data_IF_807860938028
#
_entry.id   IF_807860938028
#
_cell.length_a   1.000
_cell.length_b   1.000
_cell.length_c   1.000
_cell.angle_alpha   90.00
_cell.angle_beta   90.00
_cell.angle_gamma   90.00
#
_symmetry.space_group_name_H-M   'P 1'
#
loop_
_entity.id
_entity.type
_entity.pdbx_description
1 polymer ?
#
# COMPACT_ATOMS: atom_id res chain seq x y z
N UNK A 1 16.98 -28.34 -20.58
CA UNK A 1 16.38 -27.93 -19.82
C UNK A 1 16.43 -26.85 -19.12
N UNK A 2 15.86 -25.21 -19.58
CA UNK A 2 16.10 -24.13 -18.58
C UNK A 2 15.21 -24.20 -17.48
N UNK A 3 15.65 -24.46 -16.59
CA UNK A 3 14.55 -23.85 -14.91
C UNK A 3 14.26 -22.62 -15.26
N UNK A 4 12.63 -23.31 -15.35
CA UNK A 4 11.57 -21.93 -15.55
C UNK A 4 11.75 -21.04 -14.29
N UNK A 5 12.19 -20.07 -13.79
CA UNK A 5 12.57 -18.96 -12.54
C UNK A 5 10.75 -19.36 -12.39
N UNK A 6 10.60 -19.32 -11.15
CA UNK A 6 9.26 -19.67 -10.13
C UNK A 6 8.85 -18.00 -10.71
N UNK A 7 7.68 -18.33 -10.97
CA UNK A 7 6.89 -16.55 -11.43
C UNK A 7 6.70 -15.91 -9.91
N UNK A 8 6.86 -15.22 -9.37
CA UNK A 8 6.79 -14.45 -8.27
C UNK A 8 5.21 -13.95 -8.31
N UNK A 9 4.73 -14.05 -7.35
CA UNK A 9 3.50 -14.39 -6.29
C UNK A 9 3.37 -13.63 -5.12
N UNK A 10 2.39 -12.58 -5.65
CA UNK A 10 2.27 -11.43 -4.73
C UNK A 10 0.16 -11.41 -3.89
N UNK A 11 0.03 -11.78 -2.76
CA UNK A 11 -1.41 -11.48 -2.35
C UNK A 11 -1.72 -10.62 -1.80
N UNK A 12 -2.68 -10.20 -2.57
CA UNK A 12 -4.10 -9.27 -2.36
C UNK A 12 -4.96 -9.42 -1.11
N UNK A 13 -4.89 -8.88 0.19
CA UNK A 13 -5.65 -8.69 0.92
C UNK A 13 -6.13 -7.24 1.25
N UNK A 14 -7.64 -7.72 1.15
CA UNK A 14 -8.43 -6.53 1.48
C UNK A 14 -10.24 -7.33 1.33
N UNK A 15 -10.75 -6.25 1.67
CA UNK A 15 -12.51 -6.37 1.40
C UNK A 15 -13.06 -6.99 0.13
N UNK A 16 -14.27 -7.65 0.39
CA UNK A 16 -14.82 -8.77 -0.09
C UNK A 16 -15.14 -7.53 -1.54
N UNK A 17 -14.58 -8.31 -3.12
CA UNK A 17 -14.94 -7.63 -4.57
C UNK A 17 -16.03 -7.41 -4.65
N UNK A 18 -17.13 -7.74 -4.58
CA UNK A 18 -18.10 -7.68 -5.40
C UNK A 18 -19.49 -6.57 -5.25
N UNK A 19 -19.13 -6.44 -4.44
CA UNK A 19 -20.14 -5.35 -3.25
C UNK A 19 -19.46 -3.60 -3.31
N UNK A 20 -18.04 -3.46 -3.53
CA UNK A 20 -17.53 -2.44 -3.46
C UNK A 20 -17.50 -1.50 -4.30
N UNK A 21 -17.35 -2.44 -5.55
CA UNK A 21 -18.25 -1.84 -7.03
C UNK A 21 -18.91 -0.60 -7.49
N UNK A 22 -20.20 -1.01 -6.85
CA UNK A 22 -21.09 -0.21 -7.29
C UNK A 22 -21.25 1.11 -6.37
N UNK A 23 -20.66 1.70 -5.40
CA UNK A 23 -20.86 2.56 -4.18
C UNK A 23 -20.05 3.81 -4.15
N UNK A 24 -18.52 3.34 -4.77
CA UNK A 24 -17.67 4.10 -4.85
C UNK A 24 -17.02 4.93 -6.27
N UNK A 25 -17.10 3.91 -7.19
CA UNK A 25 -16.70 4.52 -8.29
C UNK A 25 -15.17 4.36 -8.59
N UNK A 26 -14.55 4.22 -7.56
CA UNK A 26 -12.75 4.06 -7.41
C UNK A 26 -12.77 2.76 -7.88
N UNK A 27 -12.18 2.10 -8.83
CA UNK A 27 -12.29 1.32 -9.66
C UNK A 27 -11.81 0.08 -8.60
N UNK A 28 -12.02 -1.00 -9.20
CA UNK A 28 -12.31 -2.15 -8.81
C UNK A 28 -11.06 -2.72 -7.55
N UNK A 29 -10.82 -2.38 -6.46
CA UNK A 29 -9.25 -2.25 -5.60
C UNK A 29 -8.72 -3.03 -5.77
N UNK A 30 -9.06 -4.30 -5.57
CA UNK A 30 -8.30 -5.88 -5.69
C UNK A 30 -8.33 -6.04 -6.95
N UNK A 31 -9.07 -5.72 -7.75
CA UNK A 31 -8.84 -6.30 -9.53
C UNK A 31 -7.86 -4.76 -9.83
N UNK A 32 -8.07 -3.68 -9.60
CA UNK A 32 -7.03 -2.73 -9.83
C UNK A 32 -5.44 -2.75 -9.60
N UNK A 33 -5.00 -3.37 -8.31
CA UNK A 33 -4.25 -3.94 -7.73
C UNK A 33 -3.71 -5.08 -8.82
N UNK A 34 -4.37 -5.89 -8.86
CA UNK A 34 -4.23 -7.00 -9.68
C UNK A 34 -3.75 -6.94 -10.69
N UNK A 35 -4.85 -5.81 -11.87
CA UNK A 35 -4.18 -5.87 -12.93
C UNK A 35 -2.55 -4.86 -12.74
N UNK A 36 -2.74 -3.75 -11.55
CA UNK A 36 -0.82 -3.16 -11.62
C UNK A 36 -0.24 -4.51 -11.25
N UNK A 37 -0.33 -5.22 -10.97
CA UNK A 37 1.11 -6.59 -10.10
C UNK A 37 0.98 -7.62 -11.94
N UNK A 38 -0.14 -7.51 -12.42
CA UNK A 38 0.04 -8.56 -13.90
C UNK A 38 0.60 -7.52 -14.96
N UNK A 39 0.48 -6.13 -14.66
CA UNK A 39 1.31 -4.94 -15.57
C UNK A 39 3.01 -5.43 -15.45
N UNK A 40 3.55 -5.74 -14.09
CA UNK A 40 4.59 -5.47 -13.18
C UNK A 40 5.22 -6.95 -13.19
N UNK A 41 4.26 -8.09 -14.39
CA UNK A 41 4.85 -9.42 -14.97
C UNK A 41 4.96 -10.25 -13.05
N UNK A 42 3.91 -10.22 -12.33
CA UNK A 42 3.73 -11.11 -11.59
C UNK A 42 2.58 -11.99 -11.14
N UNK A 43 2.10 -12.74 -10.32
CA UNK A 43 1.09 -13.64 -10.23
C UNK A 43 0.24 -12.77 -9.43
N UNK A 44 -0.96 -12.39 -9.30
CA UNK A 44 -1.15 -11.76 -8.43
C UNK A 44 -2.49 -12.80 -7.22
N UNK A 45 -2.54 -13.10 -6.45
CA UNK A 45 -3.33 -14.03 -5.95
C UNK A 45 -4.39 -12.90 -4.70
N UNK A 46 -5.40 -13.68 -4.86
CA UNK A 46 -6.30 -12.99 -4.06
C UNK A 46 -6.16 -13.42 -2.86
N UNK A 47 -6.00 -13.49 -1.50
CA UNK A 47 -6.34 -14.02 -0.51
C UNK A 47 -7.88 -13.75 0.22
N UNK A 48 -8.31 -14.54 1.01
CA UNK A 48 -9.33 -15.02 1.80
C UNK A 48 -8.89 -14.65 3.41
N UNK A 49 -10.16 -14.92 4.05
CA UNK A 49 -10.19 -14.94 5.32
C UNK A 49 -9.12 -15.77 6.06
N UNK A 50 -8.32 -15.57 7.30
CA UNK A 50 -7.65 -16.53 7.63
C UNK A 50 -8.32 -17.88 7.69
N UNK A 51 -9.56 -17.68 8.78
CA UNK A 51 -10.33 -18.42 9.30
C UNK A 51 -9.73 -19.28 10.37
N UNK A 52 -8.94 -18.71 11.03
CA UNK A 52 -8.21 -19.46 11.88
C UNK A 52 -6.94 -20.44 11.42
N UNK A 53 -6.82 -20.17 10.28
CA UNK A 53 -5.30 -20.83 9.74
C UNK A 53 -3.68 -20.29 10.08
N UNK A 54 -2.83 -20.85 10.04
CA UNK A 54 -1.47 -19.64 9.99
C UNK A 54 -1.53 -18.94 8.65
N UNK A 55 -0.62 -17.67 9.00
CA UNK A 55 -0.48 -16.52 7.82
C UNK A 55 0.69 -17.93 7.05
N UNK A 56 1.73 -18.24 7.42
CA UNK A 56 2.86 -19.11 7.09
C UNK A 56 1.93 -20.20 5.99
N UNK A 57 0.50 -20.44 6.38
CA UNK A 57 -0.08 -21.96 5.58
C UNK A 57 -1.14 -20.86 3.68
N UNK A 58 -1.14 -20.38 4.63
CA UNK A 58 -1.79 -19.25 3.66
C UNK A 58 -0.67 -18.15 2.62
N UNK A 59 0.02 -17.86 2.80
CA UNK A 59 1.01 -17.71 2.31
C UNK A 59 2.25 -17.90 1.60
N UNK A 60 1.78 -19.57 1.52
CA UNK A 60 3.21 -20.21 0.84
C UNK A 60 3.11 -20.16 -0.51
N UNK A 61 4.46 -20.31 -0.63
CA UNK A 61 4.32 -20.18 -2.29
C UNK A 61 4.34 -18.08 -2.85
N UNK A 62 3.89 -17.51 -1.86
CA UNK A 62 4.04 -16.05 -2.19
C UNK A 62 5.52 -15.67 -1.65
N UNK A 63 5.59 -14.42 -2.23
CA UNK A 63 6.84 -13.52 -2.08
C UNK A 63 6.61 -12.44 -1.61
N UNK A 64 5.37 -11.88 -1.33
CA UNK A 64 5.11 -10.87 -0.39
C UNK A 64 3.42 -10.08 -1.01
N UNK A 65 2.96 -9.11 -0.22
CA UNK A 65 1.74 -9.07 0.40
C UNK A 65 1.13 -7.60 -0.33
N UNK A 66 0.45 -7.09 -0.83
CA UNK A 66 -0.29 -5.82 -0.53
C UNK A 66 -1.50 -6.16 -0.01
N UNK A 67 -1.64 -5.10 1.20
CA UNK A 67 -2.96 -4.85 2.13
C UNK A 67 -3.37 -3.88 1.16
N UNK A 68 -4.78 -3.78 0.92
CA UNK A 68 -5.55 -2.90 0.09
C UNK A 68 -7.04 -2.26 0.88
N UNK A 69 -7.73 -1.26 0.72
CA UNK A 69 -8.96 -1.19 1.61
C UNK A 69 -9.21 0.26 1.21
N UNK A 70 -10.28 0.69 1.64
CA UNK A 70 -11.12 1.79 1.84
C UNK A 70 -11.45 2.13 2.91
N UNK A 71 -10.81 3.85 3.57
CA UNK A 71 -11.44 4.19 4.69
C UNK A 71 -13.10 4.27 5.13
N UNK A 72 -13.69 4.17 4.18
CA UNK A 72 -15.06 3.86 4.17
C UNK A 72 -15.75 2.32 4.22
N UNK A 73 -14.60 1.09 5.00
CA UNK A 73 -15.09 -0.19 4.52
C UNK A 73 -15.04 -0.69 6.15
N UNK A 74 -16.32 -0.58 6.90
CA UNK A 74 -15.97 -1.14 8.05
C UNK A 74 -16.35 -2.42 8.17
N UNK A 75 -16.36 -3.29 7.41
CA UNK A 75 -16.50 -4.79 6.74
C UNK A 75 -15.12 -5.81 7.07
N UNK A 76 -13.63 -4.77 6.94
CA UNK A 76 -12.12 -5.20 7.45
C UNK A 76 -12.34 -5.62 8.24
N UNK A 77 -11.99 -7.11 8.86
CA UNK A 77 -11.66 -7.07 9.91
C UNK A 77 -10.40 -6.69 10.40
N UNK A 78 -10.33 -5.60 10.98
CA UNK A 78 -8.82 -4.87 11.46
C UNK A 78 -7.77 -5.97 12.14
N UNK A 79 -8.25 -6.89 13.04
CA UNK A 79 -7.52 -8.04 13.99
C UNK A 79 -6.65 -8.96 12.75
N UNK A 80 -7.31 -9.28 11.80
CA UNK A 80 -6.66 -10.26 10.93
C UNK A 80 -5.40 -9.63 10.27
N UNK A 81 -6.35 -8.34 9.85
CA UNK A 81 -5.07 -7.67 9.02
C UNK A 81 -3.92 -7.09 9.73
N UNK A 82 -4.26 -6.83 11.07
CA UNK A 82 -2.54 -6.22 11.85
C UNK A 82 -2.07 -7.25 12.18
N UNK A 83 -2.95 -8.84 12.34
CA UNK A 83 -2.22 -10.24 12.47
C UNK A 83 -1.18 -10.38 11.46
N UNK A 84 -1.45 -9.91 9.94
CA UNK A 84 -1.08 -10.37 8.68
C UNK A 84 0.38 -9.41 8.77
N UNK A 85 0.12 -7.97 9.36
CA UNK A 85 0.84 -7.34 8.98
C UNK A 85 2.36 -7.41 10.11
N UNK A 86 1.88 -8.00 11.85
CA UNK A 86 2.94 -8.27 12.24
C UNK A 86 3.81 -9.47 12.01
N UNK A 87 3.08 -10.27 11.06
CA UNK A 87 3.72 -11.63 10.63
C UNK A 87 4.56 -11.41 9.46
N UNK A 88 4.22 -10.19 8.85
CA UNK A 88 4.79 -10.20 7.60
C UNK A 88 6.35 -9.03 8.18
N UNK A 89 6.06 -8.45 9.18
CA UNK A 89 7.45 -7.71 10.64
C UNK A 89 8.54 -8.73 10.76
N UNK A 90 7.86 -9.51 11.33
CA UNK A 90 8.70 -10.61 11.54
C UNK A 90 9.51 -11.92 10.73
N UNK A 91 8.98 -11.95 9.52
CA UNK A 91 9.62 -12.42 8.51
C UNK A 91 10.33 -11.57 7.37
N UNK A 92 10.45 -10.50 7.75
CA UNK A 92 10.97 -9.37 6.62
C UNK A 92 10.11 -9.96 4.91
N UNK A 93 8.74 -9.79 5.15
CA UNK A 93 7.76 -10.13 4.68
C UNK A 93 7.72 -9.09 3.12
N UNK A 94 7.88 -8.78 2.28
CA UNK A 94 7.64 -7.21 1.55
C UNK A 94 5.99 -6.97 1.86
N UNK A 95 5.53 -6.20 2.38
CA UNK A 95 4.87 -5.06 2.39
C UNK A 95 4.16 -3.93 1.68
N UNK A 96 2.98 -3.73 0.87
CA UNK A 96 2.72 -2.30 0.46
C UNK A 96 1.18 -2.04 1.47
N UNK A 97 1.20 -1.14 1.92
CA UNK A 97 0.00 -0.96 2.08
C UNK A 97 -0.45 0.22 1.47
N UNK A 98 -2.16 0.20 0.85
CA UNK A 98 -2.53 1.18 0.23
C UNK A 98 -3.69 1.66 1.11
N UNK A 99 -3.81 2.95 0.76
CA UNK A 99 -5.05 3.77 1.74
C UNK A 99 -5.35 3.04 2.96
N UNK A 100 -6.41 2.55 3.52
CA UNK A 100 -6.29 1.70 4.73
C UNK A 100 -5.88 0.83 5.05
N UNK A 101 -4.88 -0.05 4.19
CA UNK A 101 -3.84 -0.81 4.15
C UNK A 101 -2.80 0.26 4.95
N UNK A 102 -2.31 1.10 5.04
CA UNK A 102 -1.20 2.25 5.47
C UNK A 102 -2.00 2.60 6.58
N UNK A 103 -3.02 2.81 6.98
CA UNK A 103 -3.26 2.73 8.48
C UNK A 103 -3.54 1.41 9.23
N UNK A 104 -3.70 0.14 8.99
CA UNK A 104 -3.35 -0.99 9.57
C UNK A 104 -1.59 -1.30 9.92
N UNK A 105 -1.03 -0.76 8.73
CA UNK A 105 0.60 -0.84 9.03
C UNK A 105 0.97 -0.14 10.14
N UNK A 106 0.29 0.78 10.16
CA UNK A 106 0.80 1.94 11.95
C UNK A 106 -0.20 1.69 13.03
N UNK A 107 -1.50 1.04 12.97
CA UNK A 107 -1.53 0.88 13.80
C UNK A 107 -1.37 -0.51 14.72
N UNK A 108 -1.20 -1.50 13.58
CA UNK A 108 -0.09 -2.09 13.99
C UNK A 108 1.31 -2.50 15.04
N UNK A 109 1.47 -1.34 14.77
CA UNK A 109 2.56 -0.86 15.23
C UNK A 109 2.27 0.18 16.31
N UNK A 110 1.35 0.37 16.76
CA UNK A 110 1.23 1.29 17.92
C UNK A 110 0.65 2.83 17.40
N UNK A 111 0.75 2.97 16.25
CA UNK A 111 1.06 4.21 15.85
C UNK A 111 -0.74 4.68 15.72
N UNK A 112 -1.27 5.77 15.52
CA UNK A 112 -2.56 6.44 15.86
C UNK A 112 -2.48 7.05 14.39
N UNK A 113 -4.26 7.40 13.97
CA UNK A 113 -5.39 7.53 13.03
C UNK A 113 -6.00 9.07 13.43
N UNK A 114 -5.98 9.78 12.82
CA UNK A 114 -7.53 10.81 12.44
C UNK A 114 -8.28 10.09 12.13
N UNK A 115 -9.66 9.96 12.28
CA UNK A 115 -10.89 9.08 12.06
C UNK A 115 -11.75 10.21 11.11
N UNK A 116 -11.24 11.41 11.61
CA UNK A 116 -12.13 12.49 10.47
C UNK A 116 -11.46 13.67 10.39
N UNK A 117 -10.40 13.39 9.08
CA UNK A 117 -10.00 14.94 9.27
C UNK A 117 -10.15 16.09 9.03
N UNK A 118 -11.20 16.39 8.30
CA UNK A 118 -11.96 17.86 8.54
C UNK A 118 -12.48 18.03 9.80
N UNK A 119 -12.94 17.27 10.85
CA UNK A 119 -12.78 17.95 12.57
C UNK A 119 -11.39 17.12 13.20
N UNK A 120 -11.00 16.66 12.71
CA UNK A 120 -9.56 16.89 13.44
C UNK A 120 -8.28 17.27 13.14
N UNK A 121 -8.65 17.71 11.93
CA UNK A 121 -7.57 18.71 11.25
C UNK A 121 -8.34 19.54 10.37
N UNK A 122 -8.91 20.92 10.96
CA UNK A 122 -9.78 21.59 10.08
C UNK A 122 -9.40 22.77 9.45
N UNK A 123 -7.77 22.48 9.56
CA UNK A 123 -7.41 23.73 8.88
C UNK A 123 -6.55 22.78 7.49
N UNK A 124 -6.53 21.18 7.22
CA UNK A 124 -6.64 20.56 6.44
C UNK A 124 -7.05 20.82 5.13
N UNK A 125 -6.23 20.70 4.02
CA UNK A 125 -6.78 20.34 2.73
C UNK A 125 -8.10 19.72 2.43
N UNK A 126 -8.59 19.56 1.48
CA UNK A 126 -9.71 18.33 1.42
C UNK A 126 -9.22 17.55 0.65
N UNK A 127 -9.23 16.42 1.49
CA UNK A 127 -8.63 15.09 0.69
C UNK A 127 -9.74 14.19 0.05
N UNK A 128 -10.83 14.48 0.17
CA UNK A 128 -12.07 13.93 -0.32
C UNK A 128 -13.59 14.76 -0.82
N UNK A 129 -13.98 15.21 -1.85
CA UNK A 129 -14.47 15.98 -2.02
C UNK A 129 -15.72 15.15 -3.15
N UNK A 130 -16.65 14.72 -2.00
CA UNK A 130 -17.97 13.56 -2.80
C UNK A 130 -19.06 15.17 -3.45
N UNK A 131 -19.52 15.32 -4.35
CA UNK A 131 -19.72 14.16 -5.54
C UNK A 131 -18.66 14.23 -6.73
N UNK A 132 -17.81 15.24 -6.78
CA UNK A 132 -16.22 15.23 -7.45
C UNK A 132 -15.64 14.02 -7.11
N UNK A 133 -15.49 12.97 -7.92
CA UNK A 133 -14.28 12.23 -8.30
C UNK A 133 -12.78 12.44 -8.98
N UNK A 134 -11.76 12.19 -8.55
CA UNK A 134 -10.50 12.90 -9.01
C UNK A 134 -9.48 13.98 -8.70
N UNK A 135 -10.25 14.03 -7.30
CA UNK A 135 -9.29 14.91 -6.71
C UNK A 135 -7.77 14.91 -6.69
N UNK A 136 -6.97 15.85 -6.80
CA UNK A 136 -5.85 15.49 -6.44
C UNK A 136 -5.24 16.57 -5.60
N UNK A 137 -4.30 16.17 -5.18
CA UNK A 137 -3.38 17.21 -4.19
C UNK A 137 -1.60 17.10 -4.59
N UNK A 138 -0.62 17.82 -4.46
CA UNK A 138 0.21 17.89 -4.35
C UNK A 138 0.80 16.86 -2.82
N UNK A 139 2.11 16.14 -3.19
CA UNK A 139 2.74 15.69 -1.55
C UNK A 139 4.10 16.63 -2.57
N UNK A 140 4.89 16.23 -0.62
CA UNK A 140 6.02 16.42 -0.43
C UNK A 140 6.89 14.98 -0.21
N UNK A 141 7.55 14.63 -1.20
CA UNK A 141 8.53 13.04 -0.80
C UNK A 141 9.60 13.47 -0.17
N UNK A 142 9.80 12.81 1.17
CA UNK A 142 10.70 13.29 1.51
C UNK A 142 12.17 12.84 1.43
N UNK A 143 13.37 13.12 1.29
CA UNK A 143 14.70 12.29 1.11
C UNK A 143 15.13 11.45 1.53
N UNK A 144 16.03 10.81 1.31
CA UNK A 144 16.59 9.19 1.79
C UNK A 144 15.36 8.53 2.06
N UNK A 145 14.52 8.26 1.61
CA UNK A 145 12.90 7.43 2.40
C UNK A 145 13.19 6.15 0.90
N UNK A 146 12.45 5.18 1.05
CA UNK A 146 12.23 4.21 -0.04
C UNK A 146 11.14 4.53 -1.40
N UNK A 147 10.11 5.40 -1.23
CA UNK A 147 9.73 6.22 -1.35
C UNK A 147 9.92 7.22 -2.72
N UNK A 148 11.33 7.71 -1.84
CA UNK A 148 11.97 9.00 -3.01
C UNK A 148 12.63 7.78 -3.27
N UNK A 149 13.12 6.73 -3.26
CA UNK A 149 14.00 5.93 -4.90
C UNK A 149 12.94 5.07 -5.74
N UNK A 150 11.71 5.74 -5.57
CA UNK A 150 10.60 5.11 -6.25
C UNK A 150 10.13 6.46 -6.99
N UNK A 151 9.90 7.39 -6.02
CA UNK A 151 9.05 8.30 -6.97
C UNK A 151 10.47 9.58 -7.72
N UNK A 152 11.31 9.88 -6.73
CA UNK A 152 11.90 10.67 -6.81
C UNK A 152 12.02 11.45 -5.72
N UNK A 153 12.60 12.72 -5.32
CA UNK A 153 12.19 13.56 -3.99
C UNK A 153 11.62 15.11 -4.38
N UNK A 154 10.90 15.46 -3.67
CA UNK A 154 9.94 16.52 -3.74
C UNK A 154 8.96 16.43 -4.31
N UNK A 155 8.12 17.61 -4.93
CA UNK A 155 6.20 17.75 -5.00
C UNK A 155 6.24 16.78 -6.55
N UNK A 156 5.04 15.56 -5.98
CA UNK A 156 4.60 14.95 -6.70
C UNK A 156 2.78 15.20 -6.56
N UNK A 157 2.43 15.12 -7.92
CA UNK A 157 0.44 15.33 -7.53
C UNK A 157 0.16 13.58 -7.46
N UNK A 158 -0.17 13.35 -6.59
CA UNK A 158 -1.50 12.28 -6.46
C UNK A 158 -3.07 12.08 -6.47
N UNK A 159 -3.62 10.89 -6.69
CA UNK A 159 -5.25 11.23 -6.03
C UNK A 159 -5.40 11.09 -5.19
N UNK A 160 -6.77 11.49 -3.98
CA UNK A 160 -6.91 11.82 -3.00
C UNK A 160 -8.53 11.64 -3.15
N UNK A 161 -8.72 10.36 -2.07
CA UNK A 161 -10.39 9.89 -1.53
C UNK A 161 -10.04 9.52 -0.42
N UNK A 162 -9.94 10.45 0.82
CA UNK A 162 -9.98 9.63 1.95
C UNK A 162 -10.40 10.61 3.61
N UNK A 163 -11.12 10.08 4.14
CA UNK A 163 -11.31 10.73 4.82
C UNK A 163 -10.62 10.76 6.48
N UNK A 164 -9.28 9.71 6.66
CA UNK A 164 -9.01 9.21 7.57
C UNK A 164 -7.34 9.60 7.42
N UNK A 165 -6.42 9.80 8.07
CA UNK A 165 -4.77 9.89 7.67
C UNK A 165 -4.56 9.54 9.29
N UNK A 166 -3.06 9.35 9.28
CA UNK A 166 -1.98 8.70 9.93
C UNK A 166 -1.71 10.50 11.15
N UNK A 167 -2.24 10.27 12.26
CA UNK A 167 -2.61 11.33 13.33
C UNK A 167 -0.81 11.46 13.88
N UNK A 168 -0.44 9.77 13.89
CA UNK A 168 1.14 9.57 15.02
C UNK A 168 1.55 8.01 14.16
N UNK A 169 2.94 8.45 13.45
CA UNK A 169 3.61 7.36 13.06
C UNK A 169 3.89 6.57 13.99
N UNK A 170 4.12 4.87 13.71
CA UNK A 170 4.11 4.42 14.66
C UNK A 170 5.79 4.23 15.10
N UNK A 171 6.68 3.53 16.21
CA UNK A 171 7.70 3.13 16.09
C UNK A 171 8.54 2.34 14.86
N UNK A 172 9.40 2.26 14.67
CA UNK A 172 10.31 1.94 14.10
C UNK A 172 10.09 2.15 11.99
N UNK A 173 8.88 3.28 12.18
CA UNK A 173 8.29 3.82 10.81
C UNK A 173 8.61 5.27 10.57
N UNK A 174 8.89 5.68 9.67
CA UNK A 174 9.00 7.10 9.35
C UNK A 174 8.17 7.74 7.74
N UNK A 175 8.13 8.98 7.90
CA UNK A 175 7.10 9.40 6.84
C UNK A 175 8.03 9.41 5.48
N UNK A 176 7.23 8.71 4.66
CA UNK A 176 7.64 8.75 3.09
C UNK A 176 7.36 10.23 2.60
N UNK A 177 6.28 10.27 2.73
CA UNK A 177 5.89 11.86 2.05
C UNK A 177 4.33 12.24 3.03
N UNK A 178 4.39 13.83 2.51
CA UNK A 178 3.22 14.59 3.20
C UNK A 178 2.34 15.63 2.27
N UNK A 179 1.56 15.56 2.39
CA UNK A 179 0.57 16.66 1.37
C UNK A 179 1.10 18.57 2.34
N UNK A 180 0.77 19.03 1.16
CA UNK A 180 1.55 20.63 1.77
C UNK A 180 0.74 20.95 2.99
N UNK A 181 -0.69 20.45 3.93
CA UNK A 181 -0.87 20.81 5.29
C UNK A 181 -0.74 20.07 6.34
N UNK A 182 0.72 19.22 5.48
CA UNK A 182 1.18 18.51 6.71
C UNK A 182 0.33 16.69 7.09
N UNK A 183 -0.67 16.80 6.66
CA UNK A 183 -1.35 15.40 6.38
C UNK A 183 -0.38 14.60 5.97
N UNK A 184 -0.15 13.42 6.74
CA UNK A 184 0.55 12.22 6.19
C UNK A 184 0.18 11.33 5.15
N UNK A 185 1.10 11.34 4.26
CA UNK A 185 0.28 10.86 2.91
C UNK A 185 1.38 9.20 2.91
N UNK A 186 2.17 9.37 3.42
CA UNK A 186 3.31 7.79 3.27
C UNK A 186 3.91 7.62 4.23
N UNK A 187 4.50 6.67 4.84
CA UNK A 187 5.08 5.53 6.04
C UNK A 187 6.00 4.88 5.45
N UNK A 188 7.13 4.31 5.63
CA UNK A 188 7.40 3.26 5.40
C UNK A 188 8.94 2.47 6.72
N UNK A 189 9.11 1.66 6.86
CA UNK A 189 9.94 0.86 7.41
C UNK A 189 11.18 1.49 7.93
N UNK A 190 12.04 1.90 8.61
CA UNK A 190 13.47 2.96 9.15
C UNK A 190 14.27 1.91 8.56
N UNK A 191 14.44 0.21 8.81
CA UNK A 191 15.16 -0.71 8.65
C UNK A 191 14.92 -1.17 7.54
N UNK A 192 15.63 -1.98 6.88
CA UNK A 192 16.04 -3.08 5.30
C UNK A 192 14.33 -3.29 5.25
N UNK A 193 13.51 -3.97 5.96
CA UNK A 193 12.18 -4.42 5.34
C UNK A 193 11.52 -3.81 4.60
N UNK A 194 11.22 -4.55 3.51
CA UNK A 194 10.31 -3.55 2.22
C UNK A 194 9.01 -3.45 3.00
N UNK A 195 8.83 -2.45 3.67
CA UNK A 195 6.65 -2.14 4.24
C UNK A 195 6.80 -0.72 3.93
N UNK A 196 6.11 -0.40 3.08
CA UNK A 196 5.65 0.95 2.86
C UNK A 196 4.25 0.73 2.37
N UNK A 197 3.87 2.10 2.97
CA UNK A 197 2.04 2.35 3.35
C UNK A 197 1.62 3.90 2.27
N UNK A 198 1.03 3.58 1.64
CA UNK A 198 0.60 5.09 0.92
C UNK A 198 -0.98 5.10 0.94
N UNK A 199 -1.15 6.66 1.03
CA UNK A 199 -2.34 7.15 0.98
C UNK A 199 -3.53 6.96 -0.17
N UNK A 200 -3.13 7.57 -0.92
CA UNK A 200 -3.73 7.64 -2.16
C UNK A 200 -3.61 6.37 -2.63
N UNK A 201 -4.72 6.26 -4.04
CA UNK A 201 -5.15 4.82 -4.41
C UNK A 201 -4.28 5.01 -6.21
N UNK A 202 -3.06 4.10 -5.71
CA UNK A 202 -2.07 4.07 -7.08
C UNK A 202 -2.40 3.21 -8.14
N UNK A 203 -3.62 2.02 -7.88
CA UNK A 203 -3.89 1.27 -8.99
C UNK A 203 -5.67 1.62 -9.45
N UNK A 204 -6.17 2.97 -9.12
CA UNK A 204 -7.26 3.10 -9.17
C UNK A 204 -7.29 4.09 -10.80
N UNK A 205 -8.75 4.14 -11.33
CA UNK A 205 -8.82 5.04 -12.73
C UNK A 205 -8.18 6.29 -12.91
N UNK A 206 -7.61 7.28 -11.39
CA UNK A 206 -7.21 8.15 -11.40
C UNK A 206 -5.90 8.43 -11.20
N UNK A 207 -5.39 6.85 -11.11
CA UNK A 207 -3.82 6.91 -10.80
C UNK A 207 -2.99 7.72 -11.99
N UNK A 208 -1.66 8.29 -11.53
CA UNK A 208 -0.43 8.75 -12.46
C UNK A 208 0.15 7.54 -12.40
N UNK A 209 0.57 7.71 -14.03
CA UNK A 209 1.88 6.59 -14.36
C UNK A 209 2.73 6.49 -13.90
N UNK A 210 2.99 7.64 -12.92
CA UNK A 210 4.84 6.97 -12.01
C UNK A 210 3.78 5.85 -10.66
N UNK A 211 2.38 6.11 -10.32
CA UNK A 211 2.22 4.88 -9.26
C UNK A 211 2.74 3.23 -9.61
N UNK A 212 3.21 3.12 -11.07
CA UNK A 212 3.31 1.89 -11.15
C UNK A 212 4.43 1.52 -11.06
N UNK A 213 5.59 2.59 -9.98
CA UNK A 213 6.57 2.52 -9.67
C UNK A 213 7.06 1.74 -8.28
N UNK A 214 5.35 1.95 -7.36
CA UNK A 214 5.40 1.32 -6.13
C UNK A 214 5.56 -0.80 -6.17
N UNK A 215 4.84 -0.34 -7.07
CA UNK A 215 4.33 -2.11 -7.66
C UNK A 215 5.35 -2.63 -8.41
N UNK A 216 6.53 -2.00 -9.24
CA UNK A 216 7.75 -2.21 -9.53
C UNK A 216 8.68 -2.60 -8.28
N UNK A 217 8.80 -1.51 -7.05
CA UNK A 217 9.40 -1.42 -5.75
C UNK A 217 9.23 -2.75 -4.68
N UNK A 218 7.63 -3.50 -5.11
CA UNK A 218 7.22 -4.13 -4.43
C UNK A 218 7.79 -5.93 -4.68
N UNK A 219 7.70 -5.65 -6.52
CA UNK A 219 8.06 -6.66 -6.71
C UNK A 219 10.10 -6.84 -6.87
N UNK A 220 10.67 -6.01 -6.94
CA UNK A 220 12.15 -5.85 -6.52
C UNK A 220 12.04 -6.42 -5.33
N UNK A 221 11.71 -5.89 -4.35
CA UNK A 221 11.71 -6.27 -2.73
C UNK A 221 11.40 -8.16 -2.02
N UNK A 222 10.44 -8.81 -3.64
CA UNK A 222 9.95 -9.51 -3.44
C UNK A 222 11.22 -10.87 -4.15
N UNK A 223 11.48 -10.07 -5.18
CA UNK A 223 12.33 -11.45 -6.05
C UNK A 223 13.66 -11.38 -5.16
N UNK A 224 14.23 -10.21 -4.42
CA UNK A 224 15.39 -10.19 -3.14
C UNK A 224 15.03 -11.45 -1.86
N UNK A 225 13.35 -10.72 -1.62
CA UNK A 225 12.94 -11.91 -0.38
C UNK A 225 13.19 -13.33 -1.39
N UNK A 226 12.84 -13.49 -1.97
CA UNK A 226 12.59 -15.13 -2.91
C UNK A 226 14.48 -15.33 -3.31
N UNK A 227 15.52 -14.54 -2.80
CA UNK A 227 16.53 -15.28 -3.38
C UNK A 227 17.21 -14.71 -4.66
N UNK A 228 15.84 -14.53 -5.38
CA UNK A 228 16.50 -14.46 -7.35
C UNK A 228 17.47 -13.08 -7.11
N UNK A 229 18.50 -13.11 -7.65
CA UNK A 229 18.91 -12.17 -8.29
C UNK A 229 18.83 -10.76 -8.91
N UNK A 230 18.20 -9.76 -8.20
CA UNK A 230 17.62 -8.21 -9.02
C UNK A 230 18.61 -7.87 -10.33
N UNK A 231 18.39 -7.91 -11.08
CA UNK A 231 19.04 -7.12 -12.47
C UNK A 231 19.25 -5.34 -12.03
N UNK A 232 20.21 -5.32 -11.67
CA UNK A 232 20.51 -3.71 -11.25
C UNK A 232 19.84 -2.52 -12.11
N UNK A 233 19.45 -2.97 -13.82
CA UNK A 233 18.75 -2.29 -14.45
C UNK A 233 17.04 -1.96 -14.24
N UNK A 234 16.64 -3.12 -13.44
CA UNK A 234 15.35 -2.99 -13.34
C UNK A 234 14.78 -2.15 -12.13
N UNK A 235 15.56 -1.79 -11.10
CA UNK A 235 15.75 -0.86 -9.86
C UNK A 235 15.74 0.86 -10.73
N UNK A 236 16.28 0.59 -11.42
CA UNK A 236 16.74 2.42 -12.18
C UNK A 236 15.69 2.93 -13.38
N UNK A 237 14.50 1.86 -13.71
CA UNK A 237 13.93 2.10 -14.90
C UNK A 237 12.29 2.33 -14.35
#
# INVERSE_FOLDING_TARGET
MSAKTPSIRIGIFGPDLPRVEERHGCGLWPAGVAAALTYAEVVPVVLGEARGRDWEDILDGMSGVVLTGHDADTRYKAAEAESLVIWCQEHKFPLLGIDHGLHLINTAHGGTVHFDLPRDQPDALQHRHPPERGLRHAINVLPDTKLAGLYGEGEVVVNSEHRRGVARVARGFRVGAQALDGVIESIEAENSWFALGVQWQPASATASGLDIQLFRGLVAACREYAGEEVDAALAAA
#
